data_IF_292670004960
#
_entry.id   IF_292670004960
#
_cell.length_a   1.000
_cell.length_b   1.000
_cell.length_c   1.000
_cell.angle_alpha   90.00
_cell.angle_beta   90.00
_cell.angle_gamma   90.00
#
_symmetry.space_group_name_H-M   'P 1'
#
loop_
_entity.id
_entity.type
_entity.pdbx_description
1 polymer ?
#
# COMPACT_ATOMS: atom_id res chain seq x y z
N UNK A 1 -14.77 -15.28 -15.19
CA UNK A 1 -13.17 -15.30 -15.82
C UNK A 1 -13.29 -17.26 -16.17
N UNK A 2 -12.92 -17.59 -17.54
CA UNK A 2 -12.96 -18.94 -17.94
C UNK A 2 -11.83 -19.42 -17.40
N UNK A 3 -10.78 -18.59 -16.56
CA UNK A 3 -9.55 -19.39 -16.26
C UNK A 3 -9.73 -19.97 -14.87
N UNK A 4 -8.67 -21.25 -14.64
CA UNK A 4 -8.85 -20.98 -13.08
C UNK A 4 -7.46 -20.90 -12.10
N UNK A 5 -6.25 -20.14 -13.07
CA UNK A 5 -5.31 -19.45 -12.42
C UNK A 5 -4.90 -18.12 -13.26
N UNK A 6 -4.41 -17.42 -13.02
CA UNK A 6 -3.83 -15.94 -13.37
C UNK A 6 -3.86 -14.88 -12.80
N UNK A 7 -2.99 -13.60 -13.26
CA UNK A 7 -2.55 -12.49 -12.67
C UNK A 7 -3.39 -11.24 -13.01
N UNK A 8 -4.01 -10.63 -12.01
CA UNK A 8 -4.22 -9.25 -12.77
C UNK A 8 -3.45 -8.22 -12.01
N UNK A 9 -3.03 -7.80 -12.94
CA UNK A 9 -2.16 -6.88 -12.97
C UNK A 9 -3.07 -5.27 -13.65
N UNK A 10 -2.96 -4.57 -12.10
CA UNK A 10 -3.90 -3.29 -12.33
C UNK A 10 -3.40 -2.32 -11.32
N UNK A 11 -3.14 -1.39 -11.66
CA UNK A 11 -2.79 0.43 -10.44
C UNK A 11 -4.01 0.06 -9.10
N UNK A 12 -3.44 0.37 -8.13
CA UNK A 12 -3.70 0.50 -6.77
C UNK A 12 -5.22 0.88 -6.87
N UNK A 13 -5.48 1.76 -7.31
CA UNK A 13 -6.49 2.50 -7.74
C UNK A 13 -7.61 1.40 -8.25
N UNK A 14 -7.37 0.67 -9.26
CA UNK A 14 -8.20 0.40 -10.28
C UNK A 14 -9.44 -0.77 -9.50
N UNK A 15 -9.72 -0.75 -8.11
CA UNK A 15 -10.38 -2.08 -7.32
C UNK A 15 -10.26 -3.52 -7.19
N UNK A 16 -9.13 -3.63 -7.47
CA UNK A 16 -9.05 -4.99 -7.17
C UNK A 16 -8.65 -5.61 -6.60
N UNK A 17 -9.45 -5.35 -5.28
CA UNK A 17 -10.19 -5.80 -3.94
C UNK A 17 -11.78 -5.93 -4.45
N UNK A 18 -12.01 -4.72 -5.06
CA UNK A 18 -13.90 -4.96 -5.26
C UNK A 18 -13.78 -6.46 -6.73
N UNK A 19 -12.83 -6.46 -7.62
CA UNK A 19 -12.91 -7.42 -8.50
C UNK A 19 -12.60 -8.74 -7.79
N UNK A 20 -11.73 -9.02 -6.81
CA UNK A 20 -11.93 -10.46 -5.91
C UNK A 20 -12.64 -10.64 -5.05
N UNK A 21 -13.66 -9.56 -4.12
CA UNK A 21 -14.90 -9.46 -3.67
C UNK A 21 -16.20 -10.51 -5.01
N UNK A 22 -15.94 -10.07 -6.04
CA UNK A 22 -16.65 -10.21 -6.84
C UNK A 22 -16.81 -11.87 -7.60
N UNK A 23 -14.87 -12.16 -7.23
CA UNK A 23 -14.87 -13.56 -7.78
C UNK A 23 -15.24 -14.56 -6.93
N UNK A 24 -14.75 -14.24 -5.42
CA UNK A 24 -15.50 -14.90 -4.08
C UNK A 24 -16.76 -14.85 -4.38
N UNK A 25 -17.64 -13.97 -4.70
CA UNK A 25 -19.22 -14.20 -4.60
C UNK A 25 -19.93 -15.16 -5.83
N UNK A 26 -18.77 -14.97 -6.56
CA UNK A 26 -19.44 -15.54 -7.96
C UNK A 26 -18.97 -16.99 -8.10
N UNK A 27 -17.66 -17.61 -7.52
CA UNK A 27 -17.13 -18.62 -7.51
C UNK A 27 -17.95 -19.82 -6.24
N UNK A 28 -18.29 -19.16 -5.26
CA UNK A 28 -18.55 -19.63 -3.91
C UNK A 28 -18.11 -21.06 -3.73
N UNK A 29 -17.29 -20.78 -3.82
CA UNK A 29 -16.01 -22.17 -3.01
C UNK A 29 -15.16 -21.24 -2.02
N UNK A 30 -14.94 -22.49 -1.05
CA UNK A 30 -13.99 -21.64 0.29
C UNK A 30 -12.60 -20.90 -0.26
N UNK A 31 -12.42 -19.75 0.00
CA UNK A 31 -11.94 -19.06 -0.35
C UNK A 31 -10.54 -18.83 1.12
N UNK A 32 -9.23 -18.47 0.55
CA UNK A 32 -8.47 -17.90 1.50
C UNK A 32 -7.64 -16.74 0.65
N UNK A 33 -7.38 -15.64 1.34
CA UNK A 33 -6.81 -14.45 0.69
C UNK A 33 -5.50 -14.91 1.80
N UNK A 34 -4.15 -14.94 1.01
CA UNK A 34 -2.94 -14.80 1.40
C UNK A 34 -2.33 -12.86 1.07
N UNK A 35 -1.71 -12.22 2.40
CA UNK A 35 -1.21 -11.17 2.18
C UNK A 35 0.15 -10.96 3.39
N UNK A 36 0.71 -10.01 2.80
CA UNK A 36 1.78 -10.37 3.36
C UNK A 36 2.10 -8.82 4.65
N UNK A 37 1.31 -8.16 5.13
CA UNK A 37 1.14 -7.24 6.20
C UNK A 37 -0.18 -7.09 7.05
N UNK A 38 0.07 -7.26 8.14
CA UNK A 38 -0.94 -7.04 9.16
C UNK A 38 -2.40 -5.68 8.93
N UNK A 39 -1.70 -4.30 8.21
CA UNK A 39 -2.49 -3.12 7.54
C UNK A 39 -3.08 -4.00 6.42
N UNK A 40 -2.51 -4.80 5.76
CA UNK A 40 -3.19 -5.18 4.13
C UNK A 40 -4.75 -6.35 5.21
N UNK A 41 -4.00 -6.92 6.14
CA UNK A 41 -4.92 -8.27 6.47
C UNK A 41 -6.27 -7.71 6.98
N UNK A 42 -6.62 -6.32 8.05
CA UNK A 42 -7.17 -5.66 8.09
C UNK A 42 -8.09 -4.55 6.94
N UNK A 43 -7.18 -4.29 6.35
CA UNK A 43 -8.28 -3.49 4.82
C UNK A 43 -9.00 -4.91 4.37
N UNK A 44 -8.30 -5.97 3.67
CA UNK A 44 -9.21 -6.85 3.43
C UNK A 44 -10.15 -7.67 4.13
N UNK A 45 -10.15 -7.49 5.43
CA UNK A 45 -11.19 -7.76 6.48
C UNK A 45 -12.11 -6.92 6.11
N UNK A 46 -12.14 -5.40 6.38
CA UNK A 46 -12.87 -4.43 6.28
C UNK A 46 -13.63 -4.61 4.85
N UNK A 47 -12.84 -4.76 3.55
CA UNK A 47 -13.56 -4.20 2.50
C UNK A 47 -14.35 -5.93 1.90
N UNK A 48 -13.85 -6.85 2.64
CA UNK A 48 -14.67 -8.17 2.39
C UNK A 48 -16.20 -7.97 3.15
N UNK A 49 -16.18 -7.86 4.46
CA UNK A 49 -17.64 -7.38 5.18
C UNK A 49 -17.98 -6.50 4.58
N UNK A 50 -17.68 -5.28 3.73
CA UNK A 50 -18.66 -4.12 3.20
C UNK A 50 -19.24 -4.94 1.54
N UNK A 51 -18.56 -5.66 1.21
CA UNK A 51 -18.94 -5.97 0.15
C UNK A 51 -19.44 -7.90 0.02
N UNK A 52 -19.61 -8.08 0.59
CA UNK A 52 -20.16 -9.61 0.74
C UNK A 52 -21.35 -9.59 1.72
N UNK A 53 -22.37 -10.22 1.29
CA UNK A 53 -23.39 -10.89 2.14
C UNK A 53 -23.09 -12.30 2.51
N UNK A 54 -22.73 -12.58 3.57
CA UNK A 54 -21.92 -14.01 3.83
C UNK A 54 -23.02 -14.78 4.55
N UNK A 55 -24.33 -15.85 3.71
CA UNK A 55 -24.88 -16.21 4.50
C UNK A 55 -23.84 -17.28 5.80
N UNK A 56 -23.77 -17.05 7.09
CA UNK A 56 -23.28 -17.77 7.53
C UNK A 56 -23.48 -18.70 8.78
N UNK A 57 -23.55 -20.21 8.82
CA UNK A 57 -24.55 -20.96 10.06
C UNK A 57 -23.44 -20.32 11.50
N UNK A 58 -23.98 -20.51 12.21
CA UNK A 58 -22.97 -19.59 13.35
C UNK A 58 -23.36 -21.28 13.89
N UNK A 59 -21.42 -22.01 14.16
CA UNK A 59 -21.38 -23.07 14.68
C UNK A 59 -21.89 -22.99 16.16
N UNK A 60 -22.68 -24.28 16.28
CA UNK A 60 -23.68 -24.47 17.47
C UNK A 60 -22.91 -24.70 18.48
N UNK A 61 -21.58 -24.09 19.03
CA UNK A 61 -20.62 -24.15 20.21
C UNK A 61 -20.18 -22.95 20.89
N UNK A 62 -20.11 -22.41 21.51
CA UNK A 62 -19.99 -22.73 23.42
C UNK A 62 -20.58 -21.72 24.17
N UNK A 63 -21.71 -22.17 24.88
CA UNK A 63 -21.42 -21.65 25.51
C UNK A 63 -20.10 -21.75 27.22
N UNK A 64 -18.99 -21.36 26.77
CA UNK A 64 -18.43 -20.90 27.81
C UNK A 64 -18.52 -19.56 28.65
N UNK A 65 -18.86 -19.47 29.65
CA UNK A 65 -18.91 -18.30 30.86
C UNK A 65 -18.32 -17.10 30.14
N UNK A 66 -18.63 -15.85 29.56
CA UNK A 66 -18.20 -14.49 29.84
C UNK A 66 -17.89 -14.01 28.55
N UNK A 67 -18.19 -12.90 28.32
CA UNK A 67 -18.67 -12.18 26.59
C UNK A 67 -18.94 -13.18 25.74
N UNK A 68 -20.31 -12.86 24.96
CA UNK A 68 -20.04 -13.09 23.78
C UNK A 68 -19.05 -12.59 22.23
N UNK A 69 -18.19 -13.77 21.68
CA UNK A 69 -17.69 -13.35 21.20
C UNK A 69 -18.45 -13.34 19.82
N UNK A 70 -18.32 -11.37 19.27
CA UNK A 70 -19.12 -11.83 18.20
C UNK A 70 -18.30 -12.49 16.72
N UNK A 71 -19.08 -13.19 16.68
CA UNK A 71 -18.81 -14.08 15.03
C UNK A 71 -18.17 -13.52 14.28
N UNK A 72 -17.01 -12.93 13.52
CA UNK A 72 -17.23 -12.67 12.00
C UNK A 72 -17.32 -13.95 10.66
N UNK A 73 -18.09 -13.50 10.06
CA UNK A 73 -18.06 -15.10 8.68
C UNK A 73 -16.87 -14.59 7.89
N UNK A 74 -15.84 -13.51 7.97
CA UNK A 74 -14.22 -14.06 7.38
C UNK A 74 -13.83 -13.88 9.10
N UNK A 75 -12.56 -15.42 8.50
CA UNK A 75 -11.81 -15.77 9.52
C UNK A 75 -10.41 -14.66 9.25
N UNK A 76 -9.29 -14.58 10.31
CA UNK A 76 -8.03 -13.97 10.26
C UNK A 76 -7.11 -14.69 10.72
N UNK A 77 -5.95 -15.19 10.24
CA UNK A 77 -4.77 -15.34 11.37
C UNK A 77 -3.38 -14.36 11.18
N UNK A 78 -3.20 -14.21 11.76
CA UNK A 78 -1.99 -13.53 12.26
C UNK A 78 -1.25 -14.25 13.00
N UNK A 79 -0.16 -13.25 13.80
CA UNK A 79 0.93 -13.28 14.64
C UNK A 79 0.15 -13.51 16.23
N UNK A 80 -1.00 -13.28 16.41
CA UNK A 80 -1.43 -13.13 17.34
C UNK A 80 -2.93 -13.62 17.99
N UNK A 81 -3.54 -13.90 16.47
CA UNK A 81 -5.19 -14.28 16.44
C UNK A 81 -5.07 -15.57 15.18
N UNK A 82 -5.60 -16.38 15.66
CA UNK A 82 -6.61 -17.43 14.94
C UNK A 82 -7.90 -17.76 14.82
N UNK A 83 -8.51 -17.22 14.01
CA UNK A 83 -10.08 -17.40 13.65
C UNK A 83 -10.78 -18.03 12.25
N UNK A 84 -9.87 -18.21 11.98
CA UNK A 84 -9.92 -19.54 10.82
C UNK A 84 -10.75 -20.04 10.55
N UNK A 85 -12.25 -20.66 9.59
CA UNK A 85 -13.05 -21.64 9.78
C UNK A 85 -13.17 -22.34 8.64
N UNK A 86 -12.68 -21.83 6.77
CA UNK A 86 -12.83 -22.46 6.06
C UNK A 86 -13.41 -21.98 5.36
N UNK A 87 -14.22 -20.98 5.16
CA UNK A 87 -15.46 -20.16 4.30
C UNK A 87 -14.50 -19.38 3.70
N UNK A 88 -14.38 -18.38 4.18
CA UNK A 88 -13.61 -17.05 3.74
C UNK A 88 -12.86 -16.47 4.77
N UNK A 89 -11.20 -17.06 4.32
CA UNK A 89 -10.30 -16.72 5.48
C UNK A 89 -9.06 -15.34 5.04
N UNK A 90 -8.44 -15.02 5.64
CA UNK A 90 -7.50 -14.45 5.34
C UNK A 90 -6.51 -14.41 6.30
N UNK A 91 -5.01 -14.34 5.93
CA UNK A 91 -4.16 -15.32 6.16
C UNK A 91 -2.84 -13.93 6.26
N UNK A 92 -2.25 -13.72 7.09
CA UNK A 92 -0.55 -13.32 6.57
C UNK A 92 0.38 -14.27 6.34
N UNK A 93 1.11 -14.39 5.41
CA UNK A 93 1.95 -14.91 4.92
C UNK A 93 2.94 -15.79 5.76
N UNK A 94 3.67 -15.04 6.60
CA UNK A 94 4.56 -15.53 7.63
C UNK A 94 3.81 -16.98 8.80
N UNK A 95 2.31 -16.33 8.57
CA UNK A 95 1.84 -17.27 9.71
C UNK A 95 0.86 -18.31 9.40
N UNK A 96 1.54 -18.73 7.89
CA UNK A 96 1.15 -19.71 7.39
C UNK A 96 2.55 -21.03 8.14
N UNK A 97 3.25 -20.51 8.28
CA UNK A 97 4.31 -21.92 8.63
C UNK A 97 4.05 -21.70 10.41
N UNK A 98 4.98 -22.74 10.94
CA UNK A 98 4.88 -23.55 11.99
C UNK A 98 6.10 -24.13 12.04
N UNK A 99 6.68 -24.03 13.27
CA UNK A 99 8.35 -24.38 13.09
C UNK A 99 8.91 -24.76 11.71
N UNK A 100 8.84 -24.20 11.19
CA UNK A 100 9.53 -23.99 9.61
C UNK A 100 8.90 -25.05 8.49
N UNK A 101 7.83 -25.51 9.21
CA UNK A 101 7.31 -26.09 7.95
C UNK A 101 5.49 -25.17 7.67
N UNK A 102 5.28 -25.07 6.72
CA UNK A 102 3.90 -24.96 6.18
C UNK A 102 2.46 -25.58 6.64
N UNK A 103 1.87 -25.36 7.16
CA UNK A 103 0.31 -25.26 7.87
C UNK A 103 -0.60 -25.88 7.27
N UNK A 104 -0.92 -27.10 7.71
CA UNK A 104 -1.77 -28.27 6.59
C UNK A 104 -2.92 -27.34 6.25
N UNK A 105 -3.74 -26.06 6.57
CA UNK A 105 -5.02 -26.12 6.48
C UNK A 105 -4.88 -24.92 5.37
N UNK A 106 -3.62 -24.98 4.14
CA UNK A 106 -3.19 -24.33 3.22
C UNK A 106 -3.97 -24.84 2.08
N UNK A 107 -4.37 -26.09 2.39
CA UNK A 107 -4.59 -27.01 0.86
C UNK A 107 -6.09 -26.94 1.19
N UNK A 108 -7.02 -26.87 2.01
CA UNK A 108 -8.31 -26.83 2.66
C UNK A 108 -9.16 -25.98 1.47
N UNK A 109 -8.44 -24.95 1.10
CA UNK A 109 -9.20 -24.16 0.16
C UNK A 109 -9.53 -24.11 -1.19
N UNK A 110 -10.84 -23.94 -2.06
CA UNK A 110 -10.85 -24.18 -3.53
C UNK A 110 -10.78 -22.99 -3.88
N UNK A 111 -10.49 -22.19 -3.41
CA UNK A 111 -9.84 -20.37 -4.04
C UNK A 111 -8.56 -19.92 -3.37
N UNK A 112 -7.72 -19.63 -3.80
CA UNK A 112 -6.52 -18.84 -3.05
C UNK A 112 -6.21 -18.04 -3.82
N UNK A 113 -6.46 -16.61 -3.17
CA UNK A 113 -6.33 -15.29 -3.55
C UNK A 113 -4.84 -14.54 -3.43
N UNK A 114 -3.70 -14.32 -3.77
CA UNK A 114 -2.73 -13.93 -3.53
C UNK A 114 -2.81 -12.24 -3.92
N UNK A 115 -2.65 -11.41 -2.50
CA UNK A 115 -2.19 -10.21 -2.64
C UNK A 115 -1.08 -9.45 -2.94
N UNK A 116 -0.90 -8.47 -3.58
CA UNK A 116 0.50 -8.07 -3.79
C UNK A 116 1.20 -9.14 -4.41
N UNK A 117 0.81 -9.45 -5.33
CA UNK A 117 2.28 -11.30 -5.47
C UNK A 117 3.25 -11.32 -6.25
N UNK A 118 3.80 -10.11 -6.20
CA UNK A 118 5.32 -9.47 -6.59
C UNK A 118 5.75 -9.61 -5.82
N UNK A 119 5.63 -10.07 -4.38
CA UNK A 119 6.56 -10.12 -3.21
C UNK A 119 6.56 -11.98 -3.08
N UNK A 120 5.99 -12.63 -3.69
CA UNK A 120 6.07 -14.28 -4.40
C UNK A 120 7.58 -14.55 -3.88
N UNK A 121 8.22 -13.77 -5.00
CA UNK A 121 9.57 -14.58 -4.29
C UNK A 121 10.33 -14.19 -3.39
N UNK A 122 9.98 -14.17 -2.37
CA UNK A 122 10.72 -14.78 -1.24
C UNK A 122 10.48 -16.16 -0.95
N UNK A 123 11.51 -16.92 -0.49
CA UNK A 123 11.54 -18.15 0.02
C UNK A 123 10.07 -18.76 0.29
N UNK A 124 9.54 -18.28 1.36
CA UNK A 124 8.31 -18.42 2.79
C UNK A 124 7.41 -17.98 1.54
N UNK A 125 7.22 -17.20 0.40
CA UNK A 125 6.24 -17.33 0.05
C UNK A 125 5.72 -18.15 -1.22
N UNK A 126 7.28 -18.21 -1.73
CA UNK A 126 6.92 -19.76 -2.76
C UNK A 126 6.52 -21.50 -2.45
N UNK A 127 7.15 -21.42 -0.84
CA UNK A 127 7.26 -22.43 -0.04
C UNK A 127 5.17 -22.19 0.57
N UNK A 128 4.96 -21.60 0.58
CA UNK A 128 3.42 -21.61 0.72
C UNK A 128 2.61 -21.98 -0.23
N UNK A 129 2.82 -21.53 -1.03
CA UNK A 129 2.26 -21.18 -2.60
C UNK A 129 1.89 -22.73 -3.15
N UNK A 130 3.69 -23.43 -3.15
CA UNK A 130 3.83 -24.94 -3.63
C UNK A 130 2.82 -25.82 -3.17
N UNK A 131 2.52 -25.70 -2.10
CA UNK A 131 1.73 -26.34 -0.86
C UNK A 131 0.14 -26.14 -0.95
N UNK A 132 -0.19 -25.12 -1.93
CA UNK A 132 -1.42 -25.05 -2.17
C UNK A 132 -2.12 -26.28 -3.52
N UNK A 133 -3.12 -26.47 -2.75
CA UNK A 133 -4.11 -27.72 -3.89
C UNK A 133 -5.30 -26.86 -4.06
N UNK A 134 -5.49 -25.99 -4.22
CA UNK A 134 -6.91 -24.71 -4.64
C UNK A 134 -6.80 -25.10 -6.35
N UNK A 135 -8.38 -25.22 -6.83
CA UNK A 135 -8.41 -25.62 -7.93
C UNK A 135 -8.39 -23.98 -8.33
N UNK A 136 -8.60 -22.92 -7.80
CA UNK A 136 -8.42 -21.27 -8.02
C UNK A 136 -6.95 -20.54 -7.48
N UNK A 137 -6.27 -20.34 -8.52
CA UNK A 137 -5.42 -19.46 -8.24
C UNK A 137 -4.96 -17.69 -8.29
N UNK A 138 -5.46 -17.21 -7.74
CA UNK A 138 -5.59 -15.87 -8.57
C UNK A 138 -4.47 -14.89 -7.81
N UNK A 139 -3.32 -13.86 -8.55
CA UNK A 139 -2.15 -13.50 -8.21
C UNK A 139 -3.22 -11.55 -8.64
N UNK A 140 -3.12 -10.62 -7.54
CA UNK A 140 -3.56 -9.27 -7.98
C UNK A 140 -1.81 -8.36 -7.82
N UNK A 141 -1.98 -7.72 -8.53
CA UNK A 141 -0.67 -7.13 -8.30
C UNK A 141 -0.09 -5.38 -8.88
N UNK A 142 0.01 -4.41 -8.41
CA UNK A 142 0.42 -3.01 -9.02
C UNK A 142 0.81 -3.34 -9.96
N UNK A 143 2.26 -3.86 -9.68
CA UNK A 143 3.50 -3.97 -10.62
C UNK A 143 4.12 -5.39 -10.47
N UNK A 144 3.39 -6.02 -12.26
CA UNK A 144 4.04 -7.20 -12.52
C UNK A 144 5.39 -7.60 -13.12
N UNK A 145 6.09 -6.63 -13.11
CA UNK A 145 7.59 -6.40 -13.42
C UNK A 145 8.44 -6.37 -12.23
N UNK A 146 9.32 -7.49 -12.03
CA UNK A 146 10.20 -7.00 -10.62
C UNK A 146 11.51 -6.68 -10.91
N UNK A 147 12.59 -5.47 -9.82
CA UNK A 147 13.85 -5.49 -10.47
C UNK A 147 14.85 -5.95 -10.59
N UNK A 148 14.38 -7.53 -9.84
CA UNK A 148 15.20 -8.89 -9.51
C UNK A 148 15.24 -9.63 -11.00
N UNK A 149 14.28 -9.40 -11.90
CA UNK A 149 14.07 -10.18 -13.22
C UNK A 149 13.17 -11.60 -12.17
N UNK A 150 12.66 -11.62 -11.38
CA UNK A 150 11.99 -12.90 -10.54
C UNK A 150 10.16 -13.02 -11.29
N UNK A 151 10.14 -12.30 -11.46
CA UNK A 151 8.63 -12.23 -12.26
C UNK A 151 8.22 -13.58 -12.78
N UNK A 152 9.18 -14.49 -13.24
CA UNK A 152 8.63 -16.11 -13.75
C UNK A 152 7.90 -16.52 -12.37
N UNK A 153 8.91 -16.73 -11.33
CA UNK A 153 8.37 -17.60 -10.39
C UNK A 153 6.70 -16.85 -10.18
N UNK A 154 6.59 -15.74 -10.17
CA UNK A 154 4.74 -15.36 -9.73
C UNK A 154 3.86 -16.14 -10.87
N UNK A 155 4.46 -15.85 -11.85
CA UNK A 155 3.73 -16.88 -13.20
C UNK A 155 3.72 -17.97 -13.28
N UNK A 156 4.61 -19.03 -12.94
CA UNK A 156 4.64 -20.52 -12.14
C UNK A 156 3.48 -20.83 -11.68
N UNK A 157 3.43 -19.66 -10.06
CA UNK A 157 2.41 -19.70 -9.07
C UNK A 157 1.03 -19.84 -8.97
N UNK A 158 0.84 -18.15 -10.24
CA UNK A 158 -0.45 -18.00 -9.97
C UNK A 158 -1.20 -17.74 -11.45
N UNK A 159 -0.20 -18.13 -12.05
CA UNK A 159 -0.32 -18.19 -13.27
C UNK A 159 -0.48 -17.40 -14.42
N UNK A 160 0.02 -17.25 -15.52
CA UNK A 160 -0.23 -15.85 -17.00
C UNK A 160 -0.78 -14.93 -16.60
N UNK A 161 -0.42 -13.74 -16.94
CA UNK A 161 -1.24 -12.24 -16.90
C UNK A 161 -2.30 -12.57 -17.78
N UNK A 162 -3.66 -12.60 -16.47
CA UNK A 162 -4.82 -13.01 -17.76
C UNK A 162 -5.78 -11.40 -18.12
N UNK A 163 -5.37 -10.30 -17.20
CA UNK A 163 -5.67 -8.86 -17.64
C UNK A 163 -4.76 -8.10 -17.11
N UNK A 164 -4.22 -7.12 -17.81
CA UNK A 164 -3.77 -5.81 -17.67
C UNK A 164 -4.17 -4.90 -18.20
N UNK A 165 -4.90 -4.34 -16.64
CA UNK A 165 -5.41 -3.00 -16.60
C UNK A 165 -4.50 -1.94 -17.39
N UNK A 166 -4.93 -1.47 -18.51
CA UNK A 166 -3.86 -0.23 -19.59
C UNK A 166 -4.34 0.73 -18.49
N UNK A 167 -3.13 1.43 -17.82
CA UNK A 167 -2.84 2.69 -17.04
C UNK A 167 -3.38 4.02 -18.09
N UNK A 168 -3.47 3.84 -19.26
CA UNK A 168 -4.17 5.29 -20.04
C UNK A 168 -5.52 5.18 -20.23
N UNK A 169 -5.80 4.10 -20.27
CA UNK A 169 -7.62 3.89 -20.15
C UNK A 169 -8.03 4.25 -18.45
N UNK A 170 -7.39 4.11 -17.65
CA UNK A 170 -7.87 3.73 -16.56
C UNK A 170 -7.62 5.57 -16.14
N UNK A 171 -6.56 6.39 -16.86
CA UNK A 171 -6.59 7.87 -16.71
C UNK A 171 -7.54 8.22 -17.25
N UNK A 172 -8.21 7.70 -18.81
CA UNK A 172 -8.98 8.32 -19.23
C UNK A 172 -10.17 8.37 -18.53
N UNK A 173 -10.87 7.49 -17.62
CA UNK A 173 -12.03 7.32 -16.66
C UNK A 173 -12.18 8.03 -15.62
N UNK A 174 -11.31 8.92 -15.18
CA UNK A 174 -11.07 9.33 -14.04
C UNK A 174 -11.76 10.74 -14.55
N UNK A 175 -12.27 11.50 -13.52
CA UNK A 175 -13.00 13.34 -13.63
C UNK A 175 -11.70 14.53 -13.68
N UNK A 176 -10.31 13.99 -13.00
CA UNK A 176 -9.75 15.17 -12.40
C UNK A 176 -8.55 14.56 -13.05
N UNK A 177 -8.19 16.08 -13.61
CA UNK A 177 -7.02 16.49 -14.26
C UNK A 177 -5.17 15.91 -13.13
N UNK A 178 -4.06 15.84 -13.94
CA UNK A 178 -2.63 15.34 -13.30
C UNK A 178 -1.88 15.97 -13.96
N UNK A 179 -1.01 16.22 -12.87
CA UNK A 179 0.17 17.43 -13.02
C UNK A 179 0.87 16.96 -12.33
N UNK A 180 2.11 16.95 -12.67
CA UNK A 180 3.94 16.74 -13.03
C UNK A 180 4.55 18.21 -12.98
N UNK A 181 5.08 18.21 -11.86
CA UNK A 181 4.94 19.89 -11.04
C UNK A 181 6.96 19.45 -11.06
N UNK A 182 7.61 19.41 -12.16
CA UNK A 182 9.56 19.33 -11.43
C UNK A 182 9.48 21.04 -11.26
N UNK A 183 10.65 20.25 -10.19
CA UNK A 183 11.44 21.59 -9.32
C UNK A 183 12.62 21.25 -9.50
N UNK A 184 13.57 22.19 -10.03
CA UNK A 184 14.71 21.97 -10.08
C UNK A 184 15.05 22.42 -8.82
N UNK A 185 16.68 22.13 -7.98
CA UNK A 185 16.83 22.29 -7.57
C UNK A 185 18.37 23.05 -7.46
N UNK A 186 19.23 23.88 -6.87
CA UNK A 186 20.53 24.11 -6.80
C UNK A 186 21.60 23.16 -6.19
N UNK A 187 21.39 22.37 -5.65
CA UNK A 187 21.93 21.51 -4.73
C UNK A 187 22.91 20.71 -5.50
N UNK A 188 24.16 21.10 -4.82
CA UNK A 188 25.23 20.06 -5.50
C UNK A 188 26.39 19.26 -4.07
N UNK A 189 26.66 18.34 -4.01
CA UNK A 189 27.55 17.40 -3.27
C UNK A 189 28.75 18.22 -3.26
N UNK A 190 29.38 18.54 -2.12
CA UNK A 190 30.96 18.94 -1.68
C UNK A 190 32.12 17.86 -2.36
N UNK A 191 31.59 16.41 -2.30
CA UNK A 191 32.36 15.60 -2.82
C UNK A 191 32.45 15.54 -4.13
N UNK A 192 33.95 15.34 -4.73
CA UNK A 192 33.72 15.36 -6.51
C UNK A 192 33.70 13.70 -6.70
N UNK A 193 33.73 12.59 -5.82
CA UNK A 193 33.96 10.98 -5.64
C UNK A 193 32.60 10.58 -6.03
N UNK A 194 32.13 9.54 -7.00
CA UNK A 194 31.32 9.18 -6.39
C UNK A 194 30.09 8.66 -5.32
N UNK A 195 29.89 9.41 -4.56
CA UNK A 195 29.21 8.80 -3.41
C UNK A 195 28.46 7.72 -3.57
N UNK A 196 27.93 6.54 -2.28
CA UNK A 196 26.93 6.09 -2.46
C UNK A 196 25.83 6.51 -2.38
N UNK A 197 24.63 5.84 -3.00
CA UNK A 197 23.60 6.56 -3.02
C UNK A 197 22.60 7.13 -1.83
N UNK A 198 23.15 5.90 -0.64
CA UNK A 198 22.97 5.95 0.93
C UNK A 198 23.62 7.63 1.43
N UNK A 199 24.80 8.24 1.09
CA UNK A 199 25.03 9.29 1.48
C UNK A 199 24.52 10.69 0.85
N UNK A 200 24.37 10.60 -0.27
CA UNK A 200 23.70 11.14 -1.38
C UNK A 200 22.52 11.30 -0.53
N UNK A 201 21.77 10.31 -0.41
CA UNK A 201 20.25 10.50 -0.46
C UNK A 201 20.33 11.44 1.49
N UNK A 202 21.47 11.07 2.42
CA UNK A 202 21.67 12.08 3.55
C UNK A 202 21.65 13.16 3.40
N UNK A 203 22.26 13.44 2.41
CA UNK A 203 23.11 14.87 2.45
C UNK A 203 22.08 15.52 1.62
N UNK A 204 21.39 15.56 0.87
CA UNK A 204 19.64 15.63 0.25
C UNK A 204 19.34 16.06 1.12
N UNK A 205 18.40 14.96 2.43
CA UNK A 205 18.14 15.29 3.57
C UNK A 205 17.94 16.64 3.94
N UNK A 206 19.52 16.31 4.85
CA UNK A 206 20.39 17.78 5.07
C UNK A 206 20.39 19.12 4.98
N UNK A 207 20.21 18.98 3.29
CA UNK A 207 20.31 20.42 2.61
C UNK A 207 19.07 21.51 2.93
N UNK A 208 19.43 22.40 3.81
CA UNK A 208 18.72 23.46 4.11
C UNK A 208 17.77 24.18 3.03
N UNK A 209 18.68 24.58 2.31
CA UNK A 209 18.11 25.50 1.04
C UNK A 209 17.07 24.57 -0.01
N UNK A 210 17.13 23.09 0.23
CA UNK A 210 16.51 22.33 -0.43
C UNK A 210 15.13 21.99 0.09
N UNK A 211 15.69 21.97 1.50
CA UNK A 211 13.91 21.55 2.42
C UNK A 211 13.52 22.78 2.77
N UNK A 212 13.94 24.10 2.61
CA UNK A 212 13.19 25.65 2.34
C UNK A 212 12.50 25.43 1.24
N UNK A 213 12.81 25.26 -0.14
CA UNK A 213 12.03 25.12 -0.95
C UNK A 213 10.40 24.12 -1.10
N UNK A 214 11.05 22.89 -0.32
CA UNK A 214 9.83 21.66 -0.54
C UNK A 214 9.15 22.50 0.63
N UNK A 215 9.44 23.00 1.91
CA UNK A 215 8.82 23.38 2.43
C UNK A 215 7.69 24.64 1.99
N UNK A 216 8.05 25.77 1.54
CA UNK A 216 7.57 26.67 0.38
C UNK A 216 6.46 26.51 -0.12
N UNK A 217 6.77 25.36 -1.29
CA UNK A 217 5.98 24.55 -2.05
C UNK A 217 4.72 23.89 -1.24
N UNK A 218 5.15 23.05 -0.33
CA UNK A 218 3.88 22.31 1.26
C UNK A 218 2.71 23.37 1.14
N UNK A 219 3.80 24.90 1.79
CA UNK A 219 2.89 26.04 2.22
C UNK A 219 1.84 26.65 0.92
N UNK A 220 2.32 26.81 0.17
CA UNK A 220 1.66 26.91 -1.04
C UNK A 220 0.29 26.10 -1.41
N UNK A 221 0.85 24.96 -1.04
CA UNK A 221 -0.42 23.79 -1.57
C UNK A 221 -1.30 24.02 -0.51
N UNK A 222 -1.08 24.55 0.70
CA UNK A 222 -2.16 24.25 1.70
C UNK A 222 -3.18 25.62 1.78
N UNK A 223 -2.35 26.60 1.52
CA UNK A 223 -3.26 27.99 1.28
C UNK A 223 -3.55 27.93 0.06
N UNK A 224 -3.65 27.23 -1.34
CA UNK A 224 -4.58 26.89 -2.02
C UNK A 224 -5.55 25.61 -1.31
N UNK A 225 -5.74 25.46 -0.60
CA UNK A 225 -7.17 24.12 0.23
C UNK A 225 -6.46 23.19 -0.33
N UNK A 226 -5.35 22.53 -0.27
CA UNK A 226 -4.39 20.93 -0.81
C UNK A 226 -4.79 20.38 0.53
N UNK A 227 -4.47 19.10 -0.14
CA UNK A 227 -4.29 18.18 0.80
C UNK A 227 -2.72 17.65 0.75
N UNK A 228 -1.54 17.85 0.78
CA UNK A 228 -0.30 17.13 0.22
C UNK A 228 -0.13 16.07 1.53
N UNK A 229 0.29 15.31 0.60
CA UNK A 229 1.77 14.29 0.98
C UNK A 229 2.86 14.50 0.71
N UNK A 230 3.85 14.33 2.00
CA UNK A 230 5.18 14.38 1.55
C UNK A 230 6.06 13.35 2.04
N UNK A 231 6.83 12.55 1.04
CA UNK A 231 7.54 11.20 0.82
C UNK A 231 8.86 11.60 0.81
N UNK A 232 9.47 10.91 1.89
CA UNK A 232 11.23 10.82 1.88
C UNK A 232 11.42 9.43 2.41
N UNK A 233 12.46 9.38 2.01
CA UNK A 233 13.26 7.75 2.12
C UNK A 233 13.66 7.41 3.58
N UNK A 234 13.70 8.32 4.66
CA UNK A 234 14.38 8.73 5.95
C UNK A 234 13.75 9.33 7.12
N UNK A 235 13.42 8.42 8.23
CA UNK A 235 12.76 8.90 9.14
C UNK A 235 13.03 10.38 9.68
N UNK A 236 14.11 10.69 9.90
CA UNK A 236 15.38 11.83 10.41
C UNK A 236 14.58 13.07 8.83
N UNK A 237 14.68 12.80 7.96
CA UNK A 237 13.95 13.89 7.29
C UNK A 237 12.54 13.61 7.85
N UNK A 238 11.91 12.83 7.80
CA UNK A 238 10.24 12.99 8.35
C UNK A 238 10.05 14.02 9.26
N UNK A 239 11.27 13.71 10.93
CA UNK A 239 10.93 14.92 11.42
C UNK A 239 11.12 16.20 11.37
N UNK A 240 12.20 16.15 10.82
CA UNK A 240 12.68 17.63 10.27
C UNK A 240 11.83 18.77 9.32
N UNK A 241 11.55 17.85 8.45
CA UNK A 241 10.19 18.80 7.66
C UNK A 241 8.90 19.03 8.35
N UNK A 242 8.74 18.20 8.76
CA UNK A 242 7.34 18.24 10.48
C UNK A 242 7.94 19.24 11.61
N UNK A 243 8.76 19.59 11.91
CA UNK A 243 9.34 20.54 12.74
C UNK A 243 9.22 22.19 11.71
N UNK A 244 10.01 22.05 10.65
CA UNK A 244 9.68 23.40 9.54
C UNK A 244 7.88 23.62 9.45
N UNK A 245 7.58 22.70 9.41
CA UNK A 245 5.91 22.51 8.98
C UNK A 245 5.12 23.58 10.10
N UNK A 246 5.30 22.58 11.44
CA UNK A 246 4.39 22.79 12.51
C UNK A 246 3.98 24.21 12.71
N UNK A 247 4.54 25.24 12.83
CA UNK A 247 4.21 26.74 12.65
C UNK A 247 3.54 27.20 12.07
N UNK A 248 3.23 26.88 10.88
CA UNK A 248 2.36 27.39 10.06
C UNK A 248 0.90 26.49 9.85
N UNK A 249 1.09 25.20 10.06
CA UNK A 249 0.06 24.56 9.23
C UNK A 249 -0.72 23.70 10.53
N UNK A 250 -1.56 23.55 10.97
CA UNK A 250 -2.65 23.24 12.16
C UNK A 250 -2.37 21.53 12.56
N UNK A 251 -2.14 21.13 11.21
CA UNK A 251 -2.03 19.30 11.29
C UNK A 251 -1.03 19.02 10.63
N UNK A 252 -0.05 18.52 11.42
CA UNK A 252 1.36 17.97 10.92
C UNK A 252 1.31 16.60 10.95
N UNK A 253 0.96 16.17 9.87
CA UNK A 253 0.89 14.02 10.40
C UNK A 253 2.04 13.44 10.38
N UNK A 254 3.00 12.68 10.98
CA UNK A 254 4.10 11.53 10.81
C UNK A 254 3.72 10.92 10.53
N UNK A 255 4.25 9.87 9.37
CA UNK A 255 3.53 8.56 9.42
C UNK A 255 5.27 7.65 9.03
N UNK A 256 5.33 6.94 10.03
CA UNK A 256 6.83 6.25 9.92
C UNK A 256 6.46 4.68 10.59
N UNK A 257 7.88 4.11 10.13
CA UNK A 257 7.36 2.24 10.33
C UNK A 257 7.99 2.05 11.84
N UNK A 258 8.04 3.43 12.44
CA UNK A 258 8.38 3.39 14.18
C UNK A 258 7.26 3.44 14.67
N UNK A 259 7.12 3.30 15.90
CA UNK A 259 5.96 2.76 17.07
C UNK A 259 5.38 1.43 17.16
N UNK A 260 4.15 1.59 17.84
CA UNK A 260 3.59 0.13 17.88
C UNK A 260 1.71 -0.27 17.09
N UNK A 261 1.74 -1.40 16.86
CA UNK A 261 0.15 -1.04 16.08
C UNK A 261 -0.69 -0.28 16.77
N UNK A 262 -0.66 0.00 17.92
CA UNK A 262 -1.89 0.85 18.32
C UNK A 262 -1.79 2.19 18.54
N UNK A 263 -0.27 2.66 18.78
CA UNK A 263 -0.06 4.08 18.30
C UNK A 263 -0.19 4.42 16.99
N UNK A 264 -0.15 3.61 16.17
CA UNK A 264 -0.59 4.00 14.14
C UNK A 264 -1.97 3.52 14.23
N UNK A 265 -2.71 3.04 14.80
CA UNK A 265 -4.08 2.60 14.48
C UNK A 265 -4.82 4.36 15.40
N UNK A 266 -4.10 4.64 15.93
CA UNK A 266 -4.86 6.06 16.75
C UNK A 266 -4.49 7.20 16.06
N UNK A 267 -3.34 7.71 15.51
CA UNK A 267 -2.30 7.95 14.54
C UNK A 267 -3.92 7.91 13.16
N UNK A 268 -3.94 7.04 12.96
CA UNK A 268 -4.92 6.98 11.28
C UNK A 268 -6.52 7.35 12.38
N UNK A 269 -6.48 6.99 12.80
CA UNK A 269 -8.05 7.30 13.92
C UNK A 269 -8.50 8.49 13.64
N UNK A 270 -7.38 9.36 14.42
CA UNK A 270 -7.15 10.79 14.75
C UNK A 270 -6.86 11.61 13.21
N UNK A 271 -6.61 10.87 12.35
CA UNK A 271 -6.22 11.51 10.83
C UNK A 271 -7.99 11.84 10.00
N UNK A 272 -8.84 10.82 9.99
CA UNK A 272 -9.89 10.87 10.13
C UNK A 272 -11.15 11.82 10.82
N UNK A 273 -10.85 12.05 12.37
CA UNK A 273 -11.38 12.89 12.84
C UNK A 273 -11.05 14.57 12.55
N UNK A 274 -9.88 14.78 11.40
CA UNK A 274 -9.80 16.23 11.02
C UNK A 274 -10.40 16.70 10.22
N UNK A 275 -11.47 17.41 10.46
CA UNK A 275 -12.21 18.60 9.72
C UNK A 275 -11.91 18.49 8.00
N UNK A 276 -12.96 18.32 6.96
CA UNK A 276 -12.06 18.46 5.67
C UNK A 276 -11.92 19.67 5.21
N UNK A 277 -12.15 21.00 5.80
CA UNK A 277 -11.37 22.24 5.74
C UNK A 277 -10.20 22.83 6.46
N UNK A 278 -10.07 21.59 6.99
CA UNK A 278 -8.64 22.15 8.17
C UNK A 278 -7.68 21.99 7.52
N UNK A 279 -6.51 22.96 7.22
CA UNK A 279 -5.13 23.02 6.92
C UNK A 279 -4.36 21.54 7.37
N UNK A 280 -4.13 20.58 6.84
CA UNK A 280 -3.52 19.42 6.72
C UNK A 280 -2.78 18.87 5.51
N UNK A 281 -1.19 18.59 6.60
CA UNK A 281 -0.19 17.80 6.03
C UNK A 281 0.23 16.49 6.61
N UNK A 282 0.71 15.72 5.46
CA UNK A 282 0.96 14.04 5.92
C UNK A 282 2.81 13.89 4.92
N UNK A 283 3.41 13.83 6.40
CA UNK A 283 5.00 13.82 6.12
C UNK A 283 5.30 12.07 6.95
N UNK A 284 5.79 11.61 5.61
CA UNK A 284 5.21 9.72 5.47
C UNK A 284 7.29 9.29 4.98
N UNK A 285 7.28 7.83 5.69
CA UNK A 285 8.24 7.71 4.76
C UNK A 285 7.57 6.79 3.61
N UNK A 286 8.43 6.09 2.64
CA UNK A 286 7.62 5.57 1.34
C UNK A 286 6.86 4.04 2.02
N UNK A 287 7.63 3.43 2.32
CA UNK A 287 7.39 2.16 3.24
C UNK A 287 6.28 2.13 3.80
N UNK A 288 5.31 3.29 4.72
CA UNK A 288 4.74 3.39 5.38
C UNK A 288 3.43 3.23 4.25
N UNK A 289 3.48 4.36 3.45
CA UNK A 289 2.33 4.77 2.65
C UNK A 289 2.02 3.60 1.58
N UNK A 290 3.13 2.91 1.02
CA UNK A 290 3.24 1.46 0.17
C UNK A 290 1.88 1.00 0.70
N UNK A 291 1.88 0.34 1.29
CA UNK A 291 1.64 -0.91 2.65
C UNK A 291 0.01 -0.59 3.67
N UNK A 292 -0.70 -0.54 2.76
CA UNK A 292 -2.17 -0.32 3.12
C UNK A 292 -3.00 0.58 3.76
N UNK A 293 -1.58 2.44 3.87
CA UNK A 293 -2.57 3.72 3.77
C UNK A 293 -3.40 4.57 2.93
N UNK A 294 -4.85 4.52 3.10
CA UNK A 294 -5.66 4.80 2.31
C UNK A 294 -6.38 6.22 3.21
N UNK A 295 -6.03 7.38 2.32
CA UNK A 295 -6.76 8.74 2.32
C UNK A 295 -7.23 9.18 1.22
N UNK A 296 -8.59 9.27 1.15
CA UNK A 296 -9.18 9.85 -0.46
C UNK A 296 -8.94 11.11 -0.76
N UNK A 297 -8.39 12.03 1.00
CA UNK A 297 -8.72 13.54 0.95
C UNK A 297 -7.29 13.90 0.19
N UNK A 298 -6.32 13.07 -0.17
CA UNK A 298 -4.60 13.06 -0.81
C UNK A 298 -5.17 14.00 -2.35
N UNK A 299 -4.76 14.77 -2.49
CA UNK A 299 -4.59 15.46 -3.88
C UNK A 299 -3.24 16.13 -4.81
N UNK A 300 -2.22 15.93 -3.31
CA UNK A 300 -1.05 16.39 -4.01
C UNK A 300 -0.16 15.57 -2.98
N UNK A 301 1.16 14.91 -4.13
CA UNK A 301 2.25 14.31 -4.00
C UNK A 301 3.63 15.21 -3.54
N UNK A 302 4.33 15.17 -2.70
CA UNK A 302 5.67 15.61 -2.61
C UNK A 302 6.60 14.54 -2.64
N UNK A 303 7.88 14.66 -3.49
CA UNK A 303 8.83 13.04 -3.62
C UNK A 303 9.84 14.20 -3.43
N UNK A 304 9.78 14.27 -1.98
CA UNK A 304 11.19 15.04 -1.38
C UNK A 304 12.43 14.13 -1.14
N UNK A 305 12.59 12.92 -1.65
CA UNK A 305 13.96 12.17 -1.96
C UNK A 305 14.10 11.66 -3.39
N UNK A 306 15.13 11.23 -3.86
CA UNK A 306 15.00 10.85 -4.85
C UNK A 306 14.32 9.35 -5.01
N UNK A 307 13.53 8.85 -5.91
CA UNK A 307 12.88 7.33 -5.57
C UNK A 307 13.63 6.57 -7.14
N UNK A 308 14.19 5.41 -6.53
CA UNK A 308 14.97 4.78 -7.51
C UNK A 308 14.02 3.62 -8.47
N UNK A 309 13.17 3.60 -8.08
CA UNK A 309 11.76 2.47 -8.97
C UNK A 309 10.30 3.18 -9.04
N UNK A 310 10.39 2.68 -10.79
CA UNK A 310 8.59 3.68 -11.17
C UNK A 310 7.41 3.14 -10.14
N UNK A 311 7.79 1.82 -10.24
CA UNK A 311 6.46 0.92 -9.82
C UNK A 311 6.37 1.42 -8.16
N UNK A 312 6.93 1.97 -7.33
CA UNK A 312 7.10 2.80 -6.23
C UNK A 312 6.43 3.60 -6.34
N UNK A 313 6.52 4.82 -7.54
CA UNK A 313 5.91 6.13 -8.03
C UNK A 313 5.05 5.87 -8.05
N UNK A 314 4.68 4.72 -9.37
CA UNK A 314 2.88 4.59 -9.48
C UNK A 314 1.77 4.18 -8.57
N UNK A 315 2.74 3.23 -7.33
CA UNK A 315 1.73 2.89 -6.30
C UNK A 315 1.78 3.90 -5.23
N UNK A 316 2.75 5.29 -4.93
CA UNK A 316 2.22 6.34 -4.14
C UNK A 316 1.06 7.54 -5.19
N UNK A 317 1.55 7.33 -6.53
CA UNK A 317 0.38 8.37 -7.30
C UNK A 317 -1.08 7.78 -7.32
N UNK A 318 -0.46 5.94 -7.38
CA UNK A 318 -2.31 5.84 -6.88
C UNK A 318 -2.97 6.00 -5.69
N UNK A 319 -1.87 6.55 -4.78
CA UNK A 319 -3.10 6.66 -3.82
C UNK A 319 -3.97 8.02 -3.71
N UNK A 320 -3.13 8.80 -4.15
CA UNK A 320 -4.12 9.97 -4.58
C UNK A 320 -5.22 10.08 -5.76
N UNK A 321 -4.96 9.08 -6.84
CA UNK A 321 -6.19 8.63 -7.49
C UNK A 321 -7.86 8.06 -7.20
N UNK A 322 -7.69 8.38 -6.00
CA UNK A 322 -9.36 7.85 -5.04
C UNK A 322 -9.79 8.95 -5.37
N UNK A 323 -11.22 8.75 -6.03
CA UNK A 323 -11.99 9.94 -5.79
C UNK A 323 -12.92 10.69 -4.54
N UNK A 324 -12.77 11.75 -4.34
CA UNK A 324 -13.11 12.21 -3.25
C UNK A 324 -14.18 13.92 -3.62
N UNK A 325 -14.83 14.12 -2.76
CA UNK A 325 -15.66 15.25 -3.22
C UNK A 325 -14.95 16.43 -3.57
N UNK A 326 -14.99 17.39 -4.28
CA UNK A 326 -14.26 18.73 -4.80
C UNK A 326 -12.79 18.32 -5.19
N UNK A 327 -12.48 17.15 -5.35
CA UNK A 327 -11.27 16.63 -5.85
C UNK A 327 -10.86 16.81 -7.69
N UNK A 328 -10.65 18.68 -8.06
CA UNK A 328 -10.25 18.82 -9.15
C UNK A 328 -8.95 18.44 -9.70
N UNK A 329 -8.11 18.46 -9.57
CA UNK A 329 -7.05 18.02 -9.77
C UNK A 329 -6.10 17.37 -8.82
N UNK A 330 -5.11 16.29 -9.34
CA UNK A 330 -3.91 15.85 -8.19
C UNK A 330 -2.32 16.18 -9.03
N UNK A 331 -1.96 16.49 -8.03
CA UNK A 331 -0.38 17.56 -8.41
C UNK A 331 0.46 16.53 -7.76
N UNK A 332 2.02 16.29 -8.59
CA UNK A 332 3.27 15.51 -7.85
C UNK A 332 3.68 16.44 -8.55
N UNK A 333 4.83 16.72 -7.39
CA UNK A 333 6.08 17.46 -6.80
C UNK A 333 7.37 16.72 -7.35
N UNK A 334 8.06 16.91 -8.11
CA UNK A 334 9.51 16.06 -7.94
C UNK A 334 10.61 17.06 -8.40
N UNK A 335 11.42 17.00 -7.27
CA UNK A 335 12.57 17.76 -6.84
C UNK A 335 13.75 17.26 -7.53
N UNK A 336 14.17 18.36 -8.45
CA UNK A 336 14.96 17.16 -9.23
C UNK A 336 16.40 18.22 -8.99
N UNK A 337 17.64 17.29 -8.88
CA UNK A 337 18.37 17.54 -8.09
C UNK A 337 19.82 17.80 -9.36
N UNK A 338 19.83 18.91 -10.39
CA UNK A 338 20.22 18.82 -11.52
C UNK A 338 21.68 18.61 -11.94
N UNK A 339 22.43 18.80 -10.90
CA UNK A 339 23.92 19.09 -10.78
C UNK A 339 24.45 17.57 -10.28
N UNK A 340 23.93 16.74 -10.08
CA UNK A 340 23.57 15.15 -9.04
C UNK A 340 23.61 13.78 -10.56
N UNK A 341 24.22 13.81 -11.27
CA UNK A 341 24.22 13.27 -12.24
C UNK A 341 23.24 11.34 -11.96
N UNK A 342 23.74 10.56 -10.30
CA UNK A 342 23.05 9.52 -9.79
C UNK A 342 21.32 9.41 -9.65
N UNK A 343 21.01 11.50 -9.74
CA UNK A 343 19.83 11.54 -9.32
C UNK A 343 18.66 11.21 -11.29
N UNK A 344 19.58 11.58 -12.18
CA UNK A 344 18.72 11.23 -13.15
C UNK A 344 18.53 9.87 -13.69
N UNK A 345 18.80 9.02 -13.03
CA UNK A 345 18.74 7.07 -14.28
C UNK A 345 17.17 7.06 -13.26
#
# INVERSE_FOLDING_TARGET
>A
MPYTNGVLAATTAFGKTVTAAALIARKKVSTLVLVHSKALLLQWHERLTDFLEIEFAEPATSRKRGRKKVFSPIGCLDSTSNTLHGVIDIALMQSCFENGEVRPFVREYGMVIVDECHHVSSITFENVLRHITAHHVYGLTATPIRKDGLQPIIFMQCGPIRFSADVKTQIQKQSFLRYLVPRFTSYRSVTENRQSFALLSQSLAESELRNTLIVEDVLNAVTAGRTPIILTGRTSHVKLLSEMLKPHISHVIQLTGEGTAKSKREILQGLHDIPQNSPLVIVATGKYVGEGFDYPRLDTLFLALPISWKGLVAQYAGRLHRENEGKADVRIYDYIDIHEPVCES
#
